data_IF_528774008614
#
_entry.id   IF_528774008614
#
_cell.length_a   1.000
_cell.length_b   1.000
_cell.length_c   1.000
_cell.angle_alpha   90.00
_cell.angle_beta   90.00
_cell.angle_gamma   90.00
#
_symmetry.space_group_name_H-M   'P 1'
#
loop_
_entity.id
_entity.type
_entity.pdbx_description
1 polymer ?
#
# COMPACT_ATOMS: atom_id res chain seq x y z
N UNK A 1 18.47 8.52 -23.90
CA UNK A 1 17.43 7.22 -24.22
C UNK A 1 15.92 8.29 -23.23
N UNK A 2 14.77 8.64 -23.80
CA UNK A 2 13.47 9.19 -23.02
C UNK A 2 13.04 8.21 -22.38
N UNK A 3 12.45 7.67 -20.84
CA UNK A 3 12.20 6.96 -20.31
C UNK A 3 10.40 7.41 -20.23
N UNK A 4 9.40 6.69 -20.69
CA UNK A 4 8.07 7.29 -20.80
C UNK A 4 6.96 6.83 -19.78
N UNK A 5 7.39 5.46 -19.20
CA UNK A 5 6.46 4.47 -18.71
C UNK A 5 7.05 4.41 -16.88
N UNK A 6 7.20 5.57 -16.73
CA UNK A 6 7.20 5.07 -15.22
C UNK A 6 6.16 5.36 -14.05
N UNK A 7 4.52 4.97 -14.91
CA UNK A 7 3.55 4.63 -14.14
C UNK A 7 4.21 2.50 -14.01
N UNK A 8 4.48 2.70 -15.08
CA UNK A 8 4.95 0.90 -14.58
C UNK A 8 6.18 0.77 -13.91
N UNK A 9 7.22 1.43 -13.76
CA UNK A 9 8.31 1.41 -12.67
C UNK A 9 9.22 2.51 -13.34
N UNK A 10 9.63 3.19 -11.92
CA UNK A 10 10.63 4.26 -11.71
C UNK A 10 11.93 3.35 -11.47
N UNK A 11 13.03 4.33 -11.87
CA UNK A 11 14.84 4.35 -11.55
C UNK A 11 14.68 4.91 -9.94
N UNK A 12 15.65 3.65 -8.85
CA UNK A 12 15.75 4.31 -8.00
C UNK A 12 16.49 5.69 -7.98
N UNK A 13 16.35 6.65 -7.23
CA UNK A 13 17.01 8.30 -7.26
C UNK A 13 18.81 7.34 -7.10
N UNK A 14 19.43 8.42 -7.04
CA UNK A 14 21.20 7.61 -6.94
C UNK A 14 21.41 7.61 -5.43
N UNK A 15 21.06 8.56 -4.73
CA UNK A 15 21.56 8.78 -2.99
C UNK A 15 20.63 7.58 -2.06
N UNK A 16 19.22 7.15 -2.74
CA UNK A 16 18.94 6.64 -2.23
C UNK A 16 19.20 4.73 -2.78
N UNK A 17 19.81 4.64 -4.00
CA UNK A 17 21.03 3.13 -3.61
C UNK A 17 21.72 3.52 -3.02
N UNK A 18 22.71 4.55 -3.12
CA UNK A 18 23.78 4.78 -2.27
C UNK A 18 23.39 4.61 -1.02
N UNK A 19 22.67 4.88 -0.29
CA UNK A 19 21.78 4.30 1.23
C UNK A 19 21.69 2.86 1.35
N UNK A 20 21.33 2.34 0.62
CA UNK A 20 20.58 0.90 0.01
C UNK A 20 21.69 0.25 0.25
N UNK A 21 22.86 0.43 -0.67
CA UNK A 21 23.91 -0.47 -0.92
C UNK A 21 25.17 -0.54 0.73
N UNK A 22 25.01 0.78 1.12
CA UNK A 22 25.69 1.10 2.65
C UNK A 22 24.93 0.26 3.42
N UNK A 23 23.86 0.42 3.55
CA UNK A 23 22.84 -0.64 4.66
C UNK A 23 23.63 -1.65 4.67
N UNK A 24 23.38 -2.40 3.38
CA UNK A 24 23.55 -3.84 3.31
C UNK A 24 25.51 -4.39 3.02
N UNK A 25 25.72 -3.40 3.12
CA UNK A 25 27.35 -3.56 3.59
C UNK A 25 27.48 -3.54 4.66
N UNK A 26 26.61 -2.54 5.64
CA UNK A 26 27.53 -2.20 7.28
C UNK A 26 26.51 -2.26 8.32
N UNK A 27 24.96 -2.49 7.70
CA UNK A 27 24.03 -2.45 8.71
C UNK A 27 22.81 -3.64 8.60
N UNK A 28 23.16 -4.94 8.32
CA UNK A 28 22.49 -6.05 7.95
C UNK A 28 21.58 -6.97 8.89
N UNK A 29 21.88 -6.39 10.01
CA UNK A 29 21.21 -7.13 11.70
C UNK A 29 19.75 -7.06 11.81
N UNK A 30 19.25 -8.23 12.18
CA UNK A 30 18.23 -8.10 12.29
C UNK A 30 17.81 -7.27 13.44
N UNK A 31 16.58 -6.65 13.48
CA UNK A 31 16.12 -5.32 13.83
C UNK A 31 15.54 -5.45 15.29
N UNK A 32 15.13 -7.64 15.03
CA UNK A 32 14.54 -7.63 15.88
C UNK A 32 14.82 -8.41 17.20
N UNK A 33 16.41 -8.44 16.86
CA UNK A 33 17.60 -8.82 18.16
C UNK A 33 17.45 -8.15 19.38
N UNK A 34 18.29 -8.72 20.21
CA UNK A 34 18.27 -7.92 21.84
C UNK A 34 19.73 -7.01 21.65
N UNK A 35 20.92 -7.09 20.78
CA UNK A 35 21.82 -6.78 20.82
C UNK A 35 21.98 -5.04 20.12
N UNK A 36 23.67 -4.85 20.63
CA UNK A 36 23.52 -3.16 20.37
C UNK A 36 23.20 -3.09 18.87
N UNK A 37 23.46 -3.30 18.08
CA UNK A 37 23.81 -3.40 16.78
C UNK A 37 22.18 -3.16 16.01
N UNK A 38 21.77 -4.84 16.36
CA UNK A 38 20.18 -4.62 16.25
C UNK A 38 19.34 -3.56 16.56
N UNK A 39 19.59 -3.23 17.90
CA UNK A 39 18.22 -2.40 18.26
C UNK A 39 19.19 -1.10 17.71
N UNK A 40 20.23 -0.74 17.42
CA UNK A 40 20.77 0.65 16.27
C UNK A 40 19.46 0.31 14.85
N UNK A 41 19.77 -0.76 14.77
CA UNK A 41 18.78 -0.83 13.40
C UNK A 41 17.04 -0.33 13.38
N UNK A 42 16.61 -1.21 14.70
CA UNK A 42 15.37 -0.89 15.37
C UNK A 42 15.09 0.77 15.33
N UNK A 43 15.60 1.35 15.80
CA UNK A 43 15.83 2.73 16.03
C UNK A 43 15.74 3.44 14.63
N UNK A 44 16.47 3.11 13.90
CA UNK A 44 16.20 3.49 12.35
C UNK A 44 15.34 3.07 11.61
N UNK A 45 14.73 1.93 11.61
CA UNK A 45 13.44 1.82 11.15
C UNK A 45 12.44 2.26 11.48
N UNK A 46 12.23 2.53 13.19
CA UNK A 46 11.14 3.48 13.71
C UNK A 46 11.20 5.03 13.28
N UNK A 47 12.46 5.63 12.62
CA UNK A 47 12.91 6.88 12.48
C UNK A 47 12.27 7.10 11.08
N UNK A 48 12.32 6.13 10.09
CA UNK A 48 11.93 6.15 9.02
C UNK A 48 10.49 5.79 8.59
N UNK A 49 10.02 5.11 9.72
CA UNK A 49 8.22 5.30 9.84
C UNK A 49 8.11 6.64 10.11
N UNK A 50 8.56 7.72 11.26
CA UNK A 50 7.90 8.84 11.54
C UNK A 50 8.61 9.80 10.44
N UNK A 51 9.35 9.57 9.87
CA UNK A 51 9.52 10.65 8.09
C UNK A 51 8.45 10.33 7.57
N UNK A 52 8.41 9.32 6.80
CA UNK A 52 7.00 8.85 6.18
C UNK A 52 5.70 9.20 6.65
N UNK A 53 5.15 8.97 7.21
CA UNK A 53 3.89 9.03 8.17
C UNK A 53 3.73 10.64 8.14
N UNK A 54 5.14 11.30 8.60
CA UNK A 54 5.05 13.03 7.93
C UNK A 54 4.35 13.08 7.32
N UNK A 55 5.58 12.88 6.31
CA UNK A 55 5.15 13.16 4.71
C UNK A 55 3.97 12.96 4.28
N UNK A 56 3.12 11.72 4.79
CA UNK A 56 1.80 11.75 4.26
C UNK A 56 0.78 12.04 5.42
N UNK A 57 1.43 12.48 5.99
CA UNK A 57 0.15 13.14 7.07
C UNK A 57 -0.93 12.13 7.62
N UNK A 58 -0.18 10.76 7.40
CA UNK A 58 -1.06 10.20 8.46
C UNK A 58 -1.39 10.27 9.80
N UNK A 59 -1.57 11.00 10.30
CA UNK A 59 -1.83 11.01 11.83
C UNK A 59 -1.73 10.45 13.07
N UNK A 60 -2.11 10.00 13.39
CA UNK A 60 -2.27 8.74 14.38
C UNK A 60 -2.38 7.64 14.00
N UNK A 61 -2.35 7.25 12.05
CA UNK A 61 -2.30 6.17 11.83
C UNK A 61 -0.65 4.92 11.68
N UNK A 62 -0.71 4.07 11.67
CA UNK A 62 0.00 3.47 11.76
C UNK A 62 0.60 3.03 9.99
N UNK A 63 1.79 2.94 10.37
CA UNK A 63 2.95 2.67 8.80
C UNK A 63 3.18 1.22 8.86
N UNK A 64 2.54 0.39 8.40
CA UNK A 64 3.69 -1.07 7.74
C UNK A 64 4.35 -0.79 6.34
N UNK A 65 6.15 -1.51 6.44
CA UNK A 65 6.41 -1.63 5.34
C UNK A 65 6.25 -2.99 4.83
N UNK A 66 6.12 -3.00 3.37
CA UNK A 66 5.67 -4.41 2.73
C UNK A 66 6.83 -4.46 1.30
N UNK A 67 6.08 -5.90 0.75
CA UNK A 67 7.39 -5.84 -0.56
C UNK A 67 6.50 -5.09 -1.85
N UNK A 68 5.43 -4.74 -1.61
CA UNK A 68 4.96 -3.80 -2.54
C UNK A 68 3.70 -3.37 -2.69
N UNK A 69 2.90 -2.66 -3.44
CA UNK A 69 1.79 -2.20 -3.64
C UNK A 69 0.67 -3.56 -4.01
N UNK A 70 1.07 -4.54 -4.47
CA UNK A 70 0.02 -5.98 -4.96
C UNK A 70 -0.13 -5.82 -3.11
N UNK A 71 0.80 -6.27 -2.50
CA UNK A 71 0.63 -6.87 -0.78
C UNK A 71 -0.16 -5.45 0.07
N UNK A 72 0.44 -4.34 -0.19
CA UNK A 72 -0.41 -3.42 0.60
C UNK A 72 -2.20 -3.23 0.23
N UNK A 73 -2.79 -3.49 -1.38
CA UNK A 73 -3.50 -3.37 -1.82
C UNK A 73 -4.35 -4.91 -1.00
N UNK A 74 -3.97 -5.78 -1.05
CA UNK A 74 -4.43 -7.21 -0.71
C UNK A 74 -4.00 -6.56 0.78
N UNK A 75 -3.62 -6.61 1.58
CA UNK A 75 -3.57 -6.44 2.82
C UNK A 75 -4.92 -5.40 3.41
N UNK A 76 -4.89 -4.20 3.08
CA UNK A 76 -5.84 -3.40 2.99
C UNK A 76 -7.72 -3.94 3.20
N UNK A 77 -7.31 -4.50 1.99
CA UNK A 77 -8.50 -5.54 1.28
C UNK A 77 -8.99 -6.32 2.38
N UNK A 78 -8.02 -7.49 2.78
CA UNK A 78 -8.60 -8.59 3.58
C UNK A 78 -8.66 -8.32 4.74
N UNK A 79 -8.20 -7.00 5.82
CA UNK A 79 -8.32 -6.22 6.77
C UNK A 79 -9.68 -5.73 6.15
N UNK A 80 -10.14 -5.14 5.56
CA UNK A 80 -11.36 -4.33 5.89
C UNK A 80 -12.84 -5.50 5.71
N UNK A 81 -12.23 -7.23 5.41
CA UNK A 81 -13.23 -7.73 5.09
C UNK A 81 -13.99 -8.45 7.37
N UNK A 82 -13.04 -7.67 8.07
CA UNK A 82 -13.66 -8.18 9.68
C UNK A 82 -14.33 -7.16 10.09
N UNK A 83 -14.75 -5.86 9.03
CA UNK A 83 -15.42 -5.45 9.36
C UNK A 83 -17.33 -5.99 9.20
N UNK A 84 -17.95 -7.05 10.33
CA UNK A 84 -19.04 -7.80 10.06
C UNK A 84 -19.89 -6.82 9.62
N UNK A 85 -20.86 -6.98 7.94
CA UNK A 85 -22.05 -6.58 7.33
C UNK A 85 -21.72 -4.92 6.96
N UNK A 86 -19.90 -4.33 6.60
CA UNK A 86 -19.72 -3.70 6.13
C UNK A 86 -19.53 -4.45 4.32
N UNK A 87 -20.26 -3.11 3.64
CA UNK A 87 -20.07 -2.87 2.29
C UNK A 87 -18.53 -2.81 1.72
N UNK A 88 -17.81 -3.19 0.89
CA UNK A 88 -16.71 -3.66 0.44
C UNK A 88 -16.98 -2.73 -1.17
N UNK A 89 -16.69 -1.18 -1.46
CA UNK A 89 -16.70 -0.23 -2.64
C UNK A 89 -15.44 -0.45 -3.32
N UNK A 90 -15.70 -1.15 -4.58
CA UNK A 90 -14.33 -0.59 -5.18
C UNK A 90 -14.63 -0.08 -7.12
N UNK A 91 -13.51 0.60 -7.10
CA UNK A 91 -13.94 1.34 -8.31
C UNK A 91 -13.70 -0.16 -9.93
N UNK A 92 -14.30 0.04 -10.76
CA UNK A 92 -14.04 -0.41 -12.05
C UNK A 92 -12.96 -0.61 -12.93
N UNK A 93 -12.57 0.28 -12.46
CA UNK A 93 -11.29 0.91 -13.30
C UNK A 93 -9.73 0.59 -12.42
N UNK A 94 -9.57 -0.09 -10.77
CA UNK A 94 -8.85 0.19 -10.29
C UNK A 94 -7.84 -0.86 -10.95
N UNK A 95 -6.43 -1.36 -10.33
CA UNK A 95 -5.55 -2.19 -10.77
C UNK A 95 -5.89 -3.77 -10.49
N UNK A 96 -5.76 -4.80 -11.12
CA UNK A 96 -5.61 -5.96 -10.81
C UNK A 96 -5.17 -6.52 -9.36
N UNK A 97 -4.33 -5.85 -8.72
CA UNK A 97 -4.10 -6.01 -7.73
C UNK A 97 -5.08 -5.64 -6.31
N UNK A 98 -5.65 -4.77 -6.73
CA UNK A 98 -7.12 -4.18 -6.10
C UNK A 98 -8.07 -5.23 -6.50
N UNK A 99 -8.72 -5.26 -8.15
CA UNK A 99 -9.82 -6.04 -8.58
C UNK A 99 -9.75 -7.59 -8.49
N UNK A 100 -8.46 -8.06 -8.25
CA UNK A 100 -8.42 -9.74 -7.70
C UNK A 100 -8.80 -9.86 -6.50
N UNK A 101 -8.33 -9.17 -5.41
CA UNK A 101 -8.80 -10.15 -4.15
C UNK A 101 -10.15 -9.35 -3.88
N UNK A 102 -10.80 -8.08 -4.61
CA UNK A 102 -12.24 -8.05 -4.53
C UNK A 102 -12.86 -8.91 -4.85
N UNK A 103 -12.79 -9.48 -5.92
CA UNK A 103 -13.79 -10.39 -6.64
C UNK A 103 -13.55 -12.28 -5.44
N UNK A 104 -12.31 -12.28 -5.51
CA UNK A 104 -12.04 -12.89 -4.54
C UNK A 104 -12.79 -13.35 -2.69
N UNK A 105 -12.93 -11.45 -2.48
CA UNK A 105 -13.66 -11.60 -1.43
C UNK A 105 -15.40 -11.50 -1.56
N UNK A 106 -15.61 -11.42 -2.98
CA UNK A 106 -17.28 -11.73 -3.50
C UNK A 106 -17.49 -13.04 -3.23
N UNK A 107 -16.50 -13.82 -4.61
CA UNK A 107 -17.10 -15.17 -4.37
C UNK A 107 -17.04 -15.76 -3.10
N UNK A 108 -16.06 -15.36 -2.02
CA UNK A 108 -16.39 -15.79 -0.06
C UNK A 108 -17.53 -15.13 -0.04
N UNK A 109 -18.39 -14.29 -0.40
CA UNK A 109 -19.73 -14.15 0.45
C UNK A 109 -19.78 -12.97 1.19
N UNK A 110 -18.87 -12.06 0.79
CA UNK A 110 -18.50 -10.84 1.41
C UNK A 110 -19.55 -9.92 0.61
N UNK A 111 -20.26 -8.57 0.89
CA UNK A 111 -20.43 -7.53 -0.01
C UNK A 111 -20.00 -6.56 -0.98
N UNK A 112 -19.18 -6.94 -1.97
CA UNK A 112 -18.07 -6.64 -2.70
C UNK A 112 -19.04 -6.12 -3.43
N UNK A 113 -18.93 -4.93 -4.41
CA UNK A 113 -19.74 -3.97 -5.08
C UNK A 113 -18.45 -3.03 -5.80
N UNK A 114 -18.81 -2.95 -7.00
CA UNK A 114 -17.96 -2.27 -8.16
C UNK A 114 -18.83 -1.11 -8.70
N UNK A 115 -17.96 -0.12 -8.41
CA UNK A 115 -17.80 1.28 -8.63
C UNK A 115 -17.65 1.61 -10.33
N UNK A 116 -18.78 2.12 -10.93
CA UNK A 116 -18.63 2.19 -12.62
C UNK A 116 -17.76 3.05 -12.45
N UNK A 117 -17.16 3.64 -13.78
CA UNK A 117 -16.24 4.48 -14.41
C UNK A 117 -16.84 5.21 -15.50
N UNK A 118 -16.43 6.42 -15.44
CA UNK A 118 -17.10 7.23 -16.88
C UNK A 118 -16.15 7.40 -18.14
N UNK A 119 -16.78 7.25 -19.42
CA UNK A 119 -15.67 7.24 -20.42
C UNK A 119 -14.32 7.91 -20.30
N UNK A 120 -13.86 9.02 -19.58
CA UNK A 120 -13.06 9.75 -19.12
C UNK A 120 -12.62 9.17 -18.26
N UNK A 121 -12.33 8.14 -17.67
CA UNK A 121 -11.56 7.11 -17.06
C UNK A 121 -12.35 7.52 -15.08
N UNK A 122 -12.59 8.46 -15.41
CA UNK A 122 -13.12 9.25 -13.45
C UNK A 122 -14.44 8.26 -12.98
N UNK A 123 -14.38 8.33 -11.76
CA UNK A 123 -15.56 7.44 -10.91
C UNK A 123 -16.72 8.29 -11.32
N UNK A 124 -18.09 7.78 -11.70
CA UNK A 124 -19.07 7.92 -11.36
C UNK A 124 -19.93 8.73 -10.41
N UNK A 125 -19.53 9.68 -10.19
CA UNK A 125 -19.89 10.00 -8.42
C UNK A 125 -21.65 10.02 -8.07
N UNK A 126 -22.02 10.42 -9.19
CA UNK A 126 -23.74 9.96 -8.84
C UNK A 126 -24.10 8.16 -8.93
N UNK A 127 -23.25 7.24 -9.37
CA UNK A 127 -23.50 5.90 -9.18
C UNK A 127 -22.66 5.35 -7.48
N UNK A 128 -21.34 5.91 -7.46
CA UNK A 128 -20.64 5.80 -6.38
C UNK A 128 -21.98 5.77 -5.25
N UNK A 129 -22.21 7.24 -5.10
CA UNK A 129 -23.34 7.90 -4.16
C UNK A 129 -24.37 6.75 -3.75
N UNK A 130 -24.44 5.91 -5.12
CA UNK A 130 -26.62 5.24 -4.52
C UNK A 130 -25.55 3.98 -3.94
N UNK A 131 -24.15 3.49 -4.03
CA UNK A 131 -23.61 2.36 -3.56
C UNK A 131 -23.68 2.80 -2.02
N UNK A 132 -23.45 3.64 -1.36
CA UNK A 132 -23.55 3.99 0.07
C UNK A 132 -24.21 4.18 0.64
N UNK A 133 -25.46 3.14 0.30
CA UNK A 133 -26.87 3.16 0.90
C UNK A 133 -26.73 0.93 1.60
#
# INVERSE_FOLDING_TARGET
>A
MIYLDNAATTRMYDDALDVLMQANRTRWFNASALYGEASAESVRIKQAREVISSAVRAGDGELYFLSGGTEADNTALFCARKARGSRIIVGEGEHDAVINPAKALKEQGFDVVFAPIRPDGGVDEEKFRALLT
#
